data_IF_080568881071
#
_entry.id   IF_080568881071
#
_cell.length_a   1.000
_cell.length_b   1.000
_cell.length_c   1.000
_cell.angle_alpha   90.00
_cell.angle_beta   90.00
_cell.angle_gamma   90.00
#
_symmetry.space_group_name_H-M   'P 1'
#
loop_
_entity.id
_entity.type
_entity.pdbx_description
1 polymer ?
#
# COMPACT_ATOMS: atom_id res chain seq x y z
N UNK A 1 24.14 4.14 19.89
CA UNK A 1 23.38 3.62 19.33
C UNK A 1 22.43 5.14 18.24
N UNK A 2 22.23 4.75 17.19
CA UNK A 2 21.70 5.38 15.89
C UNK A 2 20.08 5.06 16.25
N UNK A 3 19.29 6.21 16.37
CA UNK A 3 17.81 6.15 16.28
C UNK A 3 16.75 7.05 15.76
N UNK A 4 16.06 6.16 15.13
CA UNK A 4 14.83 7.79 14.71
C UNK A 4 14.51 8.40 15.75
N UNK A 5 14.35 10.02 15.73
CA UNK A 5 13.12 10.34 16.78
C UNK A 5 12.27 11.09 16.06
N UNK A 6 12.18 11.48 14.86
CA UNK A 6 11.06 11.92 14.13
C UNK A 6 11.23 11.71 12.67
N UNK A 7 10.36 11.38 11.84
CA UNK A 7 10.50 10.88 10.67
C UNK A 7 9.27 11.09 9.88
N UNK A 8 8.72 12.54 9.77
CA UNK A 8 7.40 12.58 9.19
C UNK A 8 7.70 13.52 7.77
N UNK A 9 6.97 13.10 6.75
CA UNK A 9 7.35 14.02 5.29
C UNK A 9 6.63 15.04 4.85
N UNK A 10 7.02 15.69 4.61
CA UNK A 10 6.33 17.27 4.36
C UNK A 10 5.57 16.73 3.35
N UNK A 11 5.97 15.80 2.07
CA UNK A 11 4.16 15.45 1.19
C UNK A 11 4.87 13.88 0.90
N UNK A 12 3.91 13.29 0.55
CA UNK A 12 3.98 11.98 -0.38
C UNK A 12 3.51 11.85 -1.71
N UNK A 13 3.79 11.96 -2.51
CA UNK A 13 2.98 12.14 -4.17
C UNK A 13 3.74 10.74 -4.52
N UNK A 14 2.51 10.57 -5.32
CA UNK A 14 2.77 9.10 -6.33
C UNK A 14 2.69 9.88 -7.79
N UNK A 15 4.00 9.59 -8.50
CA UNK A 15 4.77 10.35 -9.94
C UNK A 15 4.82 8.28 -10.75
N UNK A 16 3.66 8.56 -11.50
CA UNK A 16 3.77 7.24 -12.42
C UNK A 16 4.35 5.83 -11.66
N UNK A 17 5.21 5.18 -12.00
CA UNK A 17 5.98 4.39 -11.04
C UNK A 17 6.53 4.31 -9.82
N UNK A 18 6.75 5.74 -9.18
CA UNK A 18 7.18 5.83 -8.07
C UNK A 18 6.57 6.64 -6.75
N UNK A 19 7.02 6.70 -5.75
CA UNK A 19 6.58 6.98 -3.75
C UNK A 19 7.86 7.82 -4.34
N UNK A 20 7.84 9.12 -4.19
CA UNK A 20 8.08 10.19 -3.72
C UNK A 20 8.06 10.93 -2.32
N UNK A 21 8.22 10.72 -1.70
CA UNK A 21 8.76 10.53 -0.37
C UNK A 21 9.48 12.46 0.17
N UNK A 22 9.31 13.27 0.20
CA UNK A 22 9.78 14.18 0.35
C UNK A 22 10.18 14.95 1.91
N UNK A 23 11.00 15.35 2.11
CA UNK A 23 11.73 16.29 3.32
C UNK A 23 11.64 17.60 3.69
N UNK A 24 11.55 18.10 4.64
CA UNK A 24 11.54 19.84 4.44
C UNK A 24 12.61 19.63 5.60
N UNK A 25 13.27 20.86 6.34
CA UNK A 25 13.90 21.53 7.50
C UNK A 25 13.06 20.89 8.51
N UNK A 26 13.65 20.00 9.71
CA UNK A 26 13.21 19.59 10.51
C UNK A 26 12.10 18.43 10.65
N UNK A 27 11.62 18.16 9.68
CA UNK A 27 10.76 17.14 9.75
C UNK A 27 11.47 15.54 9.83
N UNK A 28 13.25 15.74 9.74
CA UNK A 28 13.35 14.14 10.30
C UNK A 28 14.46 14.45 11.00
N UNK A 29 14.89 13.29 11.84
CA UNK A 29 15.18 13.87 13.38
C UNK A 29 16.23 12.37 13.63
N UNK A 30 17.40 12.33 14.03
CA UNK A 30 18.39 11.40 14.39
C UNK A 30 18.56 11.85 15.92
N UNK A 31 18.50 10.52 17.08
CA UNK A 31 19.35 10.65 18.11
C UNK A 31 20.86 9.80 18.03
N UNK A 32 21.55 10.63 17.76
CA UNK A 32 22.89 10.17 17.80
C UNK A 32 23.73 10.16 19.44
N UNK A 33 24.65 9.42 19.67
CA UNK A 33 25.38 9.65 20.97
C UNK A 33 24.56 10.78 21.78
N UNK A 34 23.37 10.46 22.31
CA UNK A 34 22.11 11.30 23.40
C UNK A 34 22.13 12.75 22.71
N UNK A 35 22.59 12.79 21.33
CA UNK A 35 22.21 14.24 21.15
C UNK A 35 21.19 14.34 19.79
N UNK A 36 20.26 15.19 19.91
CA UNK A 36 18.76 15.13 18.68
C UNK A 36 19.93 16.21 17.41
N UNK A 37 20.14 14.94 16.17
CA UNK A 37 19.93 15.96 15.35
C UNK A 37 19.17 16.26 14.32
N UNK A 38 18.75 17.75 13.70
CA UNK A 38 17.72 17.90 12.60
C UNK A 38 18.32 17.89 11.57
N UNK A 39 17.35 17.48 10.62
CA UNK A 39 17.19 17.18 9.00
C UNK A 39 17.37 18.61 8.35
N UNK A 40 18.68 19.06 7.23
CA UNK A 40 18.35 20.20 6.71
C UNK A 40 18.75 19.40 5.45
N UNK A 41 17.84 20.34 4.11
CA UNK A 41 17.93 20.56 2.82
C UNK A 41 18.77 21.16 2.10
N UNK A 42 20.10 20.65 2.68
CA UNK A 42 21.32 20.90 1.67
C UNK A 42 22.16 20.04 0.44
N UNK A 43 21.69 18.64 0.79
CA UNK A 43 22.23 17.53 -0.24
C UNK A 43 20.48 17.22 -1.02
N UNK A 44 20.22 15.72 -0.88
CA UNK A 44 18.93 15.25 -1.01
C UNK A 44 18.28 15.68 -0.13
N UNK A 45 16.75 15.51 -0.62
CA UNK A 45 15.35 16.25 -0.14
C UNK A 45 14.19 14.96 -0.08
N UNK A 46 14.54 14.04 -0.95
CA UNK A 46 13.26 12.76 -1.07
C UNK A 46 14.10 11.35 -1.19
N UNK A 47 13.00 10.91 -1.07
CA UNK A 47 13.44 9.06 -0.87
C UNK A 47 12.38 8.39 -2.42
N UNK A 48 13.20 8.19 -3.39
CA UNK A 48 12.01 7.47 -4.11
C UNK A 48 12.01 6.08 -4.17
N UNK A 49 10.67 5.51 -4.19
CA UNK A 49 10.77 4.06 -4.14
C UNK A 49 9.78 3.81 -5.29
N UNK A 50 10.37 2.57 -5.33
CA UNK A 50 9.49 1.74 -7.30
C UNK A 50 8.30 1.19 -6.60
N UNK A 51 6.59 1.90 -7.13
CA UNK A 51 5.84 0.83 -6.59
C UNK A 51 5.73 -0.12 -7.34
N UNK A 52 6.36 -1.06 -8.00
CA UNK A 52 6.17 -2.16 -8.42
C UNK A 52 6.80 -3.62 -7.61
N UNK A 53 7.89 -2.91 -7.70
CA UNK A 53 8.91 -3.51 -6.73
C UNK A 53 9.34 -3.24 -5.14
N UNK A 54 8.88 -2.05 -5.01
CA UNK A 54 8.89 -1.89 -3.77
C UNK A 54 10.08 -1.40 -3.33
N UNK A 55 10.58 -1.65 -4.01
CA UNK A 55 12.70 -1.04 -3.59
C UNK A 55 12.57 0.53 -3.71
N UNK A 56 13.92 0.84 -2.86
CA UNK A 56 14.38 2.36 -2.72
C UNK A 56 15.14 2.58 -4.07
N UNK A 57 14.86 3.58 -5.10
CA UNK A 57 16.16 3.63 -6.07
C UNK A 57 17.16 4.66 -6.13
N UNK A 58 16.83 5.31 -5.32
CA UNK A 58 18.07 6.48 -4.53
C UNK A 58 18.91 6.21 -3.72
N UNK A 59 19.56 5.06 -3.37
CA UNK A 59 20.25 4.28 -2.14
C UNK A 59 21.32 5.28 -1.82
N UNK A 60 22.23 5.97 -2.56
CA UNK A 60 23.52 6.60 -2.51
C UNK A 60 22.81 7.86 -1.94
N UNK A 61 21.59 8.54 -2.17
CA UNK A 61 21.03 9.52 -1.45
C UNK A 61 21.57 9.82 -0.21
N UNK A 62 22.37 11.18 0.03
CA UNK A 62 22.98 11.80 1.36
C UNK A 62 21.74 12.53 1.85
N UNK A 63 21.69 12.67 3.15
CA UNK A 63 20.99 13.48 3.97
C UNK A 63 21.43 13.93 5.16
N UNK A 64 21.17 14.99 5.14
CA UNK A 64 22.30 16.20 6.04
C UNK A 64 21.67 16.37 7.40
N UNK A 65 22.40 16.54 8.85
CA UNK A 65 21.29 16.37 9.93
C UNK A 65 22.62 17.42 10.63
N UNK A 66 21.59 18.44 10.82
CA UNK A 66 22.25 19.76 12.31
C UNK A 66 21.76 19.17 13.49
N UNK A 67 23.65 19.63 13.77
CA UNK A 67 22.99 20.32 15.42
C UNK A 67 23.83 21.70 15.63
N UNK A 68 23.22 22.25 15.82
CA UNK A 68 23.94 23.78 16.42
C UNK A 68 25.13 23.91 14.92
N UNK A 69 26.72 24.00 14.92
CA UNK A 69 27.50 23.97 14.23
C UNK A 69 27.83 22.74 13.43
N UNK A 70 27.51 21.81 13.96
CA UNK A 70 27.74 20.18 13.17
C UNK A 70 26.85 19.69 12.17
N UNK A 71 27.73 19.33 11.06
CA UNK A 71 26.90 18.59 10.49
C UNK A 71 26.95 17.06 10.35
N UNK A 72 26.20 16.36 9.99
CA UNK A 72 26.30 14.81 9.57
C UNK A 72 25.61 14.34 8.34
N UNK A 73 26.44 14.14 7.36
CA UNK A 73 26.19 13.34 6.27
C UNK A 73 25.80 11.76 6.29
N UNK A 74 24.36 11.59 5.89
CA UNK A 74 24.30 9.40 5.77
C UNK A 74 23.59 9.20 4.89
N UNK A 75 24.27 8.46 4.06
CA UNK A 75 23.73 7.86 3.09
C UNK A 75 22.70 7.49 3.44
N UNK A 76 21.22 6.80 2.14
CA UNK A 76 20.40 6.65 2.50
C UNK A 76 20.26 5.10 2.90
N UNK A 77 21.43 4.54 2.03
CA UNK A 77 22.05 2.74 2.34
C UNK A 77 22.23 2.35 4.01
N UNK A 78 23.19 3.56 4.60
CA UNK A 78 23.08 3.45 5.80
C UNK A 78 22.04 3.60 6.98
N UNK A 79 20.73 4.82 6.60
CA UNK A 79 19.72 4.95 7.61
C UNK A 79 18.88 3.31 7.47
N UNK A 80 19.15 2.75 6.04
CA UNK A 80 18.21 1.18 5.89
C UNK A 80 18.52 0.57 7.23
N UNK A 81 19.68 0.34 7.30
CA UNK A 81 20.09 -0.42 8.37
C UNK A 81 19.65 -0.47 9.82
N UNK A 82 19.18 1.12 10.01
CA UNK A 82 18.34 1.14 11.53
C UNK A 82 17.17 0.66 11.32
N UNK A 83 16.90 -0.39 11.84
CA UNK A 83 15.79 -0.60 12.08
C UNK A 83 13.92 0.13 11.74
N UNK A 84 14.39 0.67 13.05
CA UNK A 84 13.18 1.81 13.40
C UNK A 84 12.89 3.07 12.04
N UNK A 85 14.13 3.03 11.31
CA UNK A 85 13.87 3.83 10.13
C UNK A 85 13.32 3.09 9.15
N UNK A 86 13.13 1.63 8.74
CA UNK A 86 12.45 0.64 7.70
C UNK A 86 11.14 0.67 8.27
N UNK A 87 11.03 0.71 9.68
CA UNK A 87 9.56 0.90 10.47
C UNK A 87 8.49 1.87 9.70
N UNK A 88 9.30 3.09 10.63
CA UNK A 88 8.92 4.49 10.19
C UNK A 88 8.41 4.65 8.74
N UNK A 89 9.54 3.76 7.65
CA UNK A 89 9.13 4.22 6.11
C UNK A 89 8.20 3.38 5.84
N UNK A 90 8.12 1.80 6.11
CA UNK A 90 7.06 1.49 6.04
C UNK A 90 5.62 2.30 6.28
N UNK A 91 5.64 2.05 7.83
CA UNK A 91 3.90 3.13 7.60
C UNK A 91 3.61 4.17 7.14
N UNK A 92 4.65 4.86 6.23
CA UNK A 92 4.85 6.02 5.52
C UNK A 92 4.47 5.71 4.37
N UNK A 93 4.67 4.71 3.76
CA UNK A 93 4.21 4.32 2.23
C UNK A 93 3.00 3.23 2.32
N UNK A 94 2.56 2.73 3.32
CA UNK A 94 1.42 1.76 3.48
C UNK A 94 0.09 2.23 2.56
N UNK A 95 -0.06 3.85 2.66
CA UNK A 95 -1.20 4.36 2.12
C UNK A 95 -1.17 4.23 0.32
N UNK A 96 0.24 3.89 0.33
CA UNK A 96 0.53 4.80 -1.09
C UNK A 96 0.93 3.06 -2.25
N UNK A 97 1.72 2.09 -1.27
CA UNK A 97 1.77 0.73 -1.78
C UNK A 97 0.25 0.30 -1.44
N UNK A 98 -0.38 0.18 -2.64
CA UNK A 98 -1.68 -0.42 -2.87
C UNK A 98 -1.35 -1.77 -2.12
N UNK A 99 -1.92 -2.53 -1.39
CA UNK A 99 -1.84 -4.35 -1.06
C UNK A 99 -2.76 -4.14 -2.92
N UNK A 100 -1.76 -5.67 -3.30
CA UNK A 100 -2.15 -6.15 -4.55
C UNK A 100 -3.86 -6.86 -4.41
N UNK A 101 -4.62 -5.24 -5.48
CA UNK A 101 -5.88 -5.62 -5.18
C UNK A 101 -5.79 -7.46 -5.87
N UNK A 102 -6.51 -7.99 -4.71
CA UNK A 102 -6.57 -9.30 -5.59
C UNK A 102 -6.85 -9.51 -6.61
N UNK A 103 -5.96 -10.15 -7.62
CA UNK A 103 -6.13 -10.36 -9.09
C UNK A 103 -7.11 -11.56 -8.73
N UNK A 104 -8.47 -11.27 -8.96
CA UNK A 104 -9.50 -11.81 -8.78
C UNK A 104 -9.41 -12.61 -10.27
N UNK A 105 -9.10 -13.67 -10.64
CA UNK A 105 -8.87 -14.04 -12.02
C UNK A 105 -10.77 -14.43 -12.26
N UNK A 106 -10.52 -13.50 -13.36
CA UNK A 106 -11.85 -13.69 -14.32
C UNK A 106 -12.52 -14.86 -13.65
N UNK A 107 -12.34 -15.94 -14.16
CA UNK A 107 -12.35 -17.17 -14.10
C UNK A 107 -13.09 -17.34 -12.41
N UNK A 108 -12.64 -16.64 -11.64
CA UNK A 108 -13.21 -16.80 -10.11
C UNK A 108 -14.33 -15.89 -9.41
N UNK A 109 -14.53 -14.91 -10.61
CA UNK A 109 -15.45 -13.87 -10.14
C UNK A 109 -16.55 -15.11 -11.16
N UNK A 110 -16.59 -15.19 -12.42
CA UNK A 110 -17.31 -16.24 -12.89
C UNK A 110 -18.16 -17.31 -12.43
N UNK A 111 -16.79 -18.00 -11.79
CA UNK A 111 -17.95 -18.96 -11.01
C UNK A 111 -18.97 -18.52 -9.87
N UNK A 112 -18.40 -16.88 -9.10
CA UNK A 112 -18.93 -16.95 -7.74
C UNK A 112 -20.73 -16.44 -8.64
N UNK A 113 -20.26 -15.69 -9.99
CA UNK A 113 -21.66 -15.54 -10.61
C UNK A 113 -22.54 -16.30 -10.94
N UNK A 114 -22.03 -17.35 -11.37
CA UNK A 114 -22.86 -18.83 -11.97
C UNK A 114 -23.52 -19.45 -11.01
N UNK A 115 -22.76 -19.51 -9.99
CA UNK A 115 -23.05 -19.98 -8.27
C UNK A 115 -24.38 -19.19 -7.69
N UNK A 116 -24.06 -17.95 -7.48
CA UNK A 116 -25.41 -16.93 -7.42
C UNK A 116 -26.36 -17.07 -8.23
N UNK A 117 -26.36 -17.42 -9.64
CA UNK A 117 -27.45 -17.45 -10.90
C UNK A 117 -28.66 -18.26 -10.03
N UNK A 118 -27.40 -19.73 -10.22
CA UNK A 118 -27.83 -20.69 -9.65
C UNK A 118 -29.05 -21.16 -8.50
N UNK A 119 -28.32 -20.41 -7.20
CA UNK A 119 -29.03 -20.07 -5.97
C UNK A 119 -30.02 -19.63 -6.42
N UNK A 120 -29.89 -18.57 -6.89
CA UNK A 120 -31.30 -17.56 -7.12
C UNK A 120 -32.48 -18.42 -7.97
N UNK A 121 -31.84 -19.03 -9.36
CA UNK A 121 -33.06 -19.90 -9.70
C UNK A 121 -33.56 -20.88 -9.21
N UNK A 122 -32.66 -21.31 -8.19
CA UNK A 122 -33.75 -22.72 -7.19
C UNK A 122 -34.46 -22.12 -6.55
N UNK A 123 -34.29 -20.69 -5.95
CA UNK A 123 -35.20 -19.81 -5.01
C UNK A 123 -36.37 -19.55 -5.86
N UNK A 124 -36.48 -19.35 -7.10
CA UNK A 124 -37.41 -19.12 -7.90
C UNK A 124 -38.06 -19.98 -8.14
N UNK A 125 -38.12 -21.31 -8.65
CA UNK A 125 -38.91 -22.76 -8.68
C UNK A 125 -38.77 -22.89 -7.13
N UNK A 126 -39.20 -22.59 -6.13
CA UNK A 126 -39.42 -22.88 -4.29
C UNK A 126 -40.54 -22.04 -4.21
N UNK A 127 -40.46 -20.46 -4.94
CA UNK A 127 -41.42 -19.36 -4.33
C UNK A 127 -42.74 -20.38 -5.87
N UNK A 128 -42.51 -20.67 -7.70
CA UNK A 128 -43.17 -20.38 -7.92
C UNK A 128 -44.28 -22.03 -7.37
N UNK A 129 -43.71 -22.99 -6.82
CA UNK A 129 -43.94 -24.09 -5.78
C UNK A 129 -45.14 -23.79 -4.83
N UNK A 130 -44.64 -22.71 -4.00
CA UNK A 130 -45.12 -22.21 -3.28
C UNK A 130 -46.63 -21.03 -3.76
N UNK A 131 -46.53 -20.87 -4.69
CA UNK A 131 -47.71 -19.82 -5.46
C UNK A 131 -48.33 -20.98 -6.12
N UNK A 132 -48.18 -22.32 -6.65
CA UNK A 132 -48.48 -22.79 -6.94
C UNK A 132 -48.80 -22.53 -8.92
N UNK A 133 -47.90 -21.97 -9.17
CA UNK A 133 -47.08 -21.50 -10.32
C UNK A 133 -46.83 -22.56 -11.55
N UNK A 134 -47.57 -23.34 -11.96
CA UNK A 134 -46.68 -23.88 -12.94
C UNK A 134 -45.98 -23.63 -13.78
N UNK A 135 -46.76 -22.92 -14.68
CA UNK A 135 -46.15 -21.63 -15.96
C UNK A 135 -44.19 -21.78 -15.37
N UNK A 136 -44.31 -20.74 -14.58
CA UNK A 136 -43.22 -20.26 -13.76
C UNK A 136 -42.16 -21.93 -13.07
N UNK A 137 -42.87 -22.64 -12.74
CA UNK A 137 -41.89 -23.75 -12.04
C UNK A 137 -41.49 -24.49 -13.52
N UNK A 138 -42.13 -24.84 -14.47
CA UNK A 138 -41.51 -24.90 -15.31
C UNK A 138 -40.59 -24.24 -16.15
N UNK A 139 -40.52 -22.92 -16.29
CA UNK A 139 -39.75 -22.40 -17.02
C UNK A 139 -38.47 -22.10 -16.35
N UNK A 140 -38.25 -22.08 -15.03
CA UNK A 140 -37.15 -22.10 -14.32
C UNK A 140 -36.54 -23.11 -14.10
N UNK A 141 -37.04 -24.14 -13.96
CA UNK A 141 -36.37 -25.64 -13.70
C UNK A 141 -36.05 -25.82 -15.14
N UNK A 142 -36.50 -25.56 -16.70
CA UNK A 142 -35.54 -26.05 -17.98
C UNK A 142 -34.57 -24.97 -18.10
N UNK A 143 -34.01 -23.51 -17.26
CA UNK A 143 -33.29 -22.94 -17.31
C UNK A 143 -31.98 -23.20 -16.66
N UNK A 144 -32.00 -24.06 -15.73
CA UNK A 144 -31.43 -24.88 -14.50
C UNK A 144 -30.96 -26.08 -15.11
N UNK A 145 -31.76 -26.39 -15.74
CA UNK A 145 -31.19 -28.02 -16.66
C UNK A 145 -30.21 -27.68 -17.98
N UNK A 146 -30.29 -26.53 -18.44
CA UNK A 146 -29.26 -26.06 -19.47
C UNK A 146 -28.19 -24.90 -19.15
N UNK A 147 -28.05 -24.71 -17.80
CA UNK A 147 -26.68 -24.32 -16.91
C UNK A 147 -25.59 -25.45 -17.20
#
# INVERSE_FOLDING_TARGET
>A
MLSIKVFKPYYVKEEGKYIRVVLAYQYFSLLMDEKVYHFVPLESREIRINRDTKEIENKDAVFVFQKGKKYNRIALVDLMKVKDFQEHLSQILNPYITLPKPTVKPDEIDFIIMELERNNLIRLIDKALDEKDEMNFNYYTNILLDM
#
